data_IF_287755379656
#
_entry.id   IF_287755379656
#
_cell.length_a   1.000
_cell.length_b   1.000
_cell.length_c   1.000
_cell.angle_alpha   90.00
_cell.angle_beta   90.00
_cell.angle_gamma   90.00
#
_symmetry.space_group_name_H-M   'P 1'
#
loop_
_entity.id
_entity.type
_entity.pdbx_description
1 polymer ?
#
# COMPACT_ATOMS: atom_id res chain seq x y z
N UNK A 1 -5.87 -20.12 1.97
CA UNK A 1 -6.49 -19.48 2.00
C UNK A 1 -5.85 -18.39 0.23
N UNK A 2 -6.51 -18.12 -0.22
CA UNK A 2 -6.27 -17.22 -1.26
C UNK A 2 -6.43 -15.56 -0.93
N UNK A 3 -5.16 -15.26 -0.53
CA UNK A 3 -5.03 -13.62 0.00
C UNK A 3 -4.15 -12.71 -1.16
N UNK A 4 -4.84 -11.39 -0.68
CA UNK A 4 -3.79 -10.53 -1.70
C UNK A 4 -3.73 -9.49 -0.76
N UNK A 5 -2.20 -9.38 -0.72
CA UNK A 5 -1.16 -8.31 0.23
C UNK A 5 -1.18 -7.09 -0.52
N UNK A 6 -1.24 -6.08 0.19
CA UNK A 6 -1.19 -4.73 -0.34
C UNK A 6 -0.08 -3.74 0.61
N UNK A 7 1.15 -4.21 0.63
CA UNK A 7 2.30 -3.35 1.58
C UNK A 7 2.40 -1.83 1.32
N UNK A 8 1.78 -1.13 1.88
CA UNK A 8 1.68 0.11 1.16
C UNK A 8 2.36 1.60 2.45
N UNK A 9 3.64 1.60 1.90
CA UNK A 9 4.26 2.98 2.77
C UNK A 9 4.12 4.14 2.46
N UNK A 10 3.97 4.90 3.46
CA UNK A 10 4.60 6.25 3.43
C UNK A 10 4.84 6.98 1.91
N UNK A 11 3.86 7.80 1.46
CA UNK A 11 3.92 8.21 -0.31
C UNK A 11 4.84 9.33 0.32
N UNK A 12 5.02 10.19 1.18
CA UNK A 12 5.88 11.30 1.07
C UNK A 12 7.02 11.27 0.49
N UNK A 13 7.67 10.02 0.72
CA UNK A 13 9.29 9.65 0.24
C UNK A 13 9.35 9.14 -0.88
N UNK A 14 8.04 8.53 -1.74
CA UNK A 14 8.44 7.42 -2.63
C UNK A 14 8.60 8.16 -3.73
N UNK A 15 9.13 7.26 -4.67
CA UNK A 15 9.92 7.26 -5.95
C UNK A 15 11.08 8.28 -6.26
N UNK A 16 12.17 7.72 -5.32
CA UNK A 16 13.08 9.03 -4.93
C UNK A 16 14.23 8.37 -5.94
N UNK A 17 13.75 7.47 -7.12
CA UNK A 17 14.72 7.41 -8.31
C UNK A 17 14.25 8.49 -9.30
N UNK A 18 13.37 8.84 -9.49
CA UNK A 18 12.63 10.19 -10.36
C UNK A 18 12.94 11.11 -9.87
N UNK A 19 14.00 11.19 -8.54
CA UNK A 19 14.17 12.80 -8.11
C UNK A 19 15.00 13.92 -9.32
N UNK A 20 15.78 13.06 -10.15
CA UNK A 20 16.44 13.59 -11.05
C UNK A 20 15.02 14.58 -12.03
N UNK A 21 13.78 13.97 -12.08
CA UNK A 21 12.88 14.43 -13.60
C UNK A 21 12.14 15.13 -12.57
N UNK A 22 11.26 14.93 -11.60
CA UNK A 22 10.18 15.35 -10.80
C UNK A 22 10.18 16.25 -9.36
N UNK A 23 9.66 16.61 -9.04
CA UNK A 23 9.90 17.97 -7.89
C UNK A 23 9.38 16.22 -6.54
N UNK A 24 9.16 16.68 -5.22
CA UNK A 24 8.97 16.01 -4.39
C UNK A 24 7.29 16.10 -4.54
N UNK A 25 6.52 17.37 -4.98
CA UNK A 25 5.77 17.49 -4.77
C UNK A 25 4.85 16.76 -6.23
N UNK A 26 5.61 16.05 -7.25
CA UNK A 26 4.92 15.62 -8.01
C UNK A 26 5.44 14.27 -7.96
N UNK A 27 6.07 13.67 -7.32
CA UNK A 27 6.30 12.28 -6.65
C UNK A 27 5.52 12.01 -5.56
N UNK A 28 5.01 12.67 -5.12
CA UNK A 28 4.04 12.39 -3.99
C UNK A 28 2.51 12.39 -4.72
N UNK A 29 2.02 13.56 -5.49
CA UNK A 29 1.07 12.97 -6.50
C UNK A 29 1.18 12.26 -7.58
N UNK A 30 2.24 11.61 -7.81
CA UNK A 30 2.43 9.69 -8.89
C UNK A 30 2.02 9.33 -7.89
N UNK A 31 2.85 8.83 -6.98
CA UNK A 31 2.94 8.12 -5.80
C UNK A 31 1.03 7.74 -5.60
N UNK A 32 0.57 9.23 -5.02
CA UNK A 32 -1.13 8.58 -4.88
C UNK A 32 -1.62 8.37 -5.94
N UNK A 33 -1.59 8.59 -7.29
CA UNK A 33 -2.23 8.55 -8.66
C UNK A 33 -2.08 6.83 -8.86
N UNK A 34 -1.06 6.65 -8.67
CA UNK A 34 -0.55 4.71 -8.83
C UNK A 34 -1.79 4.19 -7.46
N UNK A 35 -1.49 4.25 -6.57
CA UNK A 35 -2.24 3.95 -5.25
C UNK A 35 -3.54 3.73 -5.63
N UNK A 36 -4.23 5.15 -6.05
CA UNK A 36 -5.85 5.13 -6.33
C UNK A 36 -5.95 4.02 -8.00
N UNK A 37 -4.85 4.18 -8.39
CA UNK A 37 -5.17 3.19 -9.72
C UNK A 37 -5.09 1.66 -9.16
N UNK A 38 -4.40 1.37 -8.72
CA UNK A 38 -4.04 -0.01 -7.95
C UNK A 38 -5.67 0.14 -7.02
N UNK A 39 -5.75 0.81 -6.11
CA UNK A 39 -7.24 0.10 -5.26
C UNK A 39 -8.29 -0.04 -6.30
N UNK A 40 -8.70 0.75 -7.03
CA UNK A 40 -9.66 0.72 -8.29
C UNK A 40 -9.80 -0.74 -8.37
N UNK A 41 -8.23 -1.46 -9.29
CA UNK A 41 -8.27 -2.65 -9.54
C UNK A 41 -8.57 -3.95 -8.83
N UNK A 42 -8.27 -3.71 -7.44
CA UNK A 42 -8.23 -4.49 -6.43
C UNK A 42 -9.26 -4.45 -5.63
N UNK A 43 -10.14 -3.74 -5.76
CA UNK A 43 -11.60 -3.69 -5.62
C UNK A 43 -12.09 -4.68 -6.48
N UNK A 44 -12.07 -4.84 -7.57
CA UNK A 44 -12.57 -5.44 -9.03
C UNK A 44 -12.19 -7.43 -8.75
N UNK A 45 -11.10 -7.62 -7.86
CA UNK A 45 -11.00 -9.00 -7.50
C UNK A 45 -11.73 -9.65 -6.85
N UNK A 46 -11.97 -10.81 -7.63
CA UNK A 46 -13.27 -12.03 -6.86
C UNK A 46 -12.33 -12.97 -6.84
N UNK A 47 -10.84 -13.50 -6.97
CA UNK A 47 -10.18 -14.91 -6.91
C UNK A 47 -9.17 -15.04 -5.38
N UNK A 48 -9.25 -13.33 -4.90
CA UNK A 48 -9.18 -13.34 -3.35
C UNK A 48 -10.11 -13.44 -2.44
N UNK A 49 -9.72 -14.66 -1.40
CA UNK A 49 -10.73 -14.71 -0.62
C UNK A 49 -10.57 -13.34 0.53
N UNK A 50 -9.67 -13.13 0.53
CA UNK A 50 -9.42 -11.97 2.04
C UNK A 50 -8.13 -10.56 1.56
N UNK A 51 -8.71 -9.73 1.20
CA UNK A 51 -7.60 -9.00 0.89
C UNK A 51 -6.80 -7.83 2.24
N UNK A 52 -5.56 -7.96 2.55
CA UNK A 52 -5.03 -7.10 3.19
C UNK A 52 -4.28 -5.86 2.62
N UNK A 53 -4.44 -4.55 3.75
CA UNK A 53 -3.36 -3.60 3.62
C UNK A 53 -2.38 -4.03 4.74
N UNK A 54 -1.15 -3.60 4.44
CA UNK A 54 0.15 -3.75 4.92
C UNK A 54 0.34 -2.12 5.44
N UNK A 55 0.18 -1.92 6.17
CA UNK A 55 0.59 -0.39 6.33
C UNK A 55 0.81 0.29 8.00
N UNK A 56 1.50 1.44 8.25
CA UNK A 56 1.35 2.43 9.23
C UNK A 56 0.98 3.87 8.21
N UNK A 57 0.64 4.31 7.27
CA UNK A 57 0.56 5.06 6.35
C UNK A 57 -1.40 5.26 6.56
N UNK A 58 -1.51 6.96 7.34
CA UNK A 58 -3.21 7.06 7.98
C UNK A 58 -4.06 6.88 6.50
N UNK A 59 -3.60 7.30 5.76
CA UNK A 59 -4.41 7.55 4.12
C UNK A 59 -4.74 6.06 4.03
N UNK A 60 -3.68 5.13 3.87
CA UNK A 60 -3.90 3.23 3.66
C UNK A 60 -4.61 2.86 4.71
N UNK A 61 -4.57 3.45 5.69
CA UNK A 61 -5.23 2.74 7.11
C UNK A 61 -6.96 3.06 6.55
N UNK A 62 -7.16 4.54 6.30
CA UNK A 62 -8.64 4.87 5.93
C UNK A 62 -9.38 3.85 4.98
N UNK A 63 -8.62 4.26 3.88
CA UNK A 63 -8.43 3.06 2.61
C UNK A 63 -9.07 1.74 2.71
N UNK A 64 -8.51 1.04 4.11
CA UNK A 64 -8.77 -0.65 3.98
C UNK A 64 -10.28 -0.51 4.83
N UNK A 65 -10.28 0.70 5.69
CA UNK A 65 -11.21 0.62 6.36
C UNK A 65 -12.88 0.74 5.72
N UNK A 66 -12.76 1.84 4.53
CA UNK A 66 -13.55 2.10 3.98
C UNK A 66 -14.16 1.17 2.81
N UNK A 67 -12.70 -0.03 3.10
CA UNK A 67 -13.50 -1.15 1.62
C UNK A 67 -13.80 -2.60 2.37
N UNK A 68 -13.24 -2.59 3.89
CA UNK A 68 -13.62 -3.83 4.48
C UNK A 68 -12.37 -4.68 4.16
N UNK A 69 -11.41 -3.86 3.77
CA UNK A 69 -9.67 -4.64 4.07
C UNK A 69 -9.16 -5.19 5.07
N UNK A 70 -8.93 -5.93 5.61
CA UNK A 70 -8.16 -6.45 6.91
C UNK A 70 -6.79 -5.46 6.81
N UNK A 71 -6.26 -5.07 8.24
CA UNK A 71 -5.34 -4.06 7.84
C UNK A 71 -4.19 -5.02 8.91
N UNK A 72 -3.01 -4.99 8.10
CA UNK A 72 -1.90 -5.73 9.33
C UNK A 72 -0.98 -4.03 9.53
N UNK A 73 -1.15 -3.90 10.80
CA UNK A 73 -0.52 -2.35 11.32
C UNK A 73 0.96 -2.60 11.58
N UNK A 74 2.03 -2.14 10.78
CA UNK A 74 3.15 -2.54 11.41
C UNK A 74 3.74 -0.74 12.02
N UNK A 75 4.66 -1.68 13.09
CA UNK A 75 5.13 -0.31 14.05
C UNK A 75 6.56 0.40 13.28
N UNK A 76 6.74 -0.12 12.28
CA UNK A 76 7.97 0.53 11.17
C UNK A 76 8.10 0.23 10.27
N UNK A 77 8.31 0.93 9.03
CA UNK A 77 8.39 0.62 7.72
C UNK A 77 9.79 0.39 7.11
N UNK A 78 10.45 -0.63 6.73
CA UNK A 78 11.80 -0.93 6.62
C UNK A 78 11.74 -1.31 5.66
N UNK A 79 11.63 -2.09 5.07
CA UNK A 79 11.48 -2.70 3.20
C UNK A 79 10.05 -3.61 2.79
N UNK A 80 10.13 -3.28 1.32
CA UNK A 80 8.52 -3.93 1.42
C UNK A 80 8.82 -5.37 1.32
N UNK A 81 9.89 -6.04 1.32
CA UNK A 81 9.83 -7.39 1.45
C UNK A 81 9.61 -7.87 3.01
N UNK A 82 10.27 -6.95 3.69
CA UNK A 82 9.83 -7.05 5.20
C UNK A 82 8.47 -7.10 5.53
N UNK A 83 7.40 -6.13 4.82
CA UNK A 83 6.31 -5.85 5.08
C UNK A 83 5.94 -7.23 4.88
N UNK A 84 6.02 -7.73 3.54
CA UNK A 84 5.55 -9.52 3.13
C UNK A 84 5.96 -10.42 4.21
N UNK A 85 7.38 -10.33 4.60
CA UNK A 85 7.84 -11.59 5.58
C UNK A 85 7.10 -11.81 6.73
N UNK A 86 6.52 -9.89 7.12
CA UNK A 86 5.38 -9.57 8.29
C UNK A 86 4.43 -10.48 8.32
N UNK A 87 3.49 -10.13 7.17
CA UNK A 87 2.60 -10.65 7.09
C UNK A 87 2.20 -11.95 6.92
N UNK A 88 3.26 -12.71 6.05
CA UNK A 88 3.63 -13.92 5.27
C UNK A 88 3.35 -14.97 7.33
N UNK A 89 3.64 -13.87 8.15
CA UNK A 89 3.30 -15.01 9.30
C UNK A 89 2.20 -14.59 10.13
N UNK A 90 1.17 -14.12 10.04
CA UNK A 90 0.06 -14.18 10.64
C UNK A 90 -1.19 -14.61 9.96
#
# INVERSE_FOLDING_TARGET
MRALLLPVKDLRDAKKRLADVLTPEERFGLAQAMLADTIRTVRGVCCAEKIFIVTNYPPALDIAKENGWAILREDRQISESHAVDFASRV
#
